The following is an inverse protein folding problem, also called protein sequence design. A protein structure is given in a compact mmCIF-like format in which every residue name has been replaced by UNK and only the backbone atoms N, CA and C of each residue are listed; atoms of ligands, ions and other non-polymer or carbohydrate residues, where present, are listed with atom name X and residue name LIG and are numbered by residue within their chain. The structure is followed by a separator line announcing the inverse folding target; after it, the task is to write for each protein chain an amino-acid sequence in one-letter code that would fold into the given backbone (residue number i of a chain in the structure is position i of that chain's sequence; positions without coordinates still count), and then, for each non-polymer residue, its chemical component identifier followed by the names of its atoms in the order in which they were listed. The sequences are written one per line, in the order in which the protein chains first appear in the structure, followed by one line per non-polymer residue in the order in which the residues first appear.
data_IF_606479173168
#
_entry.id   IF_606479173168
#
_cell.length_a   1.000
_cell.length_b   1.000
_cell.length_c   1.000
_cell.angle_alpha   90.00
_cell.angle_beta   90.00
_cell.angle_gamma   90.00
#
_symmetry.space_group_name_H-M   'P 1'
#
loop_
_entity.id
_entity.type
_entity.pdbx_description
1 polymer ?
#
# COMPACT_ATOMS: atom_id res chain seq x y z
N UNK A 1 -43.52 34.68 -12.24
CA UNK A 1 -42.68 34.72 -12.24
C UNK A 1 -42.81 34.61 -10.33
N UNK A 2 -43.60 34.57 -9.52
CA UNK A 2 -43.70 34.66 -7.76
C UNK A 2 -44.66 32.97 -7.40
N UNK A 3 -45.09 32.18 -8.37
CA UNK A 3 -45.34 31.16 -8.21
C UNK A 3 -44.03 29.75 -7.97
N UNK A 4 -43.37 29.82 -8.74
CA UNK A 4 -42.38 29.04 -8.64
C UNK A 4 -41.47 29.14 -7.51
N UNK A 5 -41.27 30.09 -6.49
CA UNK A 5 -40.68 30.64 -5.14
C UNK A 5 -41.60 29.39 -3.90
N UNK A 6 -42.72 29.69 -4.16
CA UNK A 6 -43.85 29.28 -2.34
C UNK A 6 -43.41 27.45 -3.08
N UNK A 7 -43.44 26.99 -3.88
CA UNK A 7 -43.09 25.41 -3.87
C UNK A 7 -42.12 24.99 -3.73
N UNK A 8 -40.80 25.30 -3.31
CA UNK A 8 -39.50 25.09 -3.16
C UNK A 8 -38.89 25.56 -1.75
N UNK A 9 -39.65 26.48 -1.07
CA UNK A 9 -39.58 26.23 0.45
C UNK A 9 -40.55 25.94 0.80
N UNK A 10 -41.78 25.05 0.31
CA UNK A 10 -42.96 24.27 0.70
C UNK A 10 -42.03 23.10 1.02
N UNK A 11 -41.28 22.27 -0.39
CA UNK A 11 -40.49 21.23 -0.37
C UNK A 11 -39.30 21.36 0.91
N UNK A 12 -38.90 22.25 0.62
CA UNK A 12 -37.71 22.07 1.99
C UNK A 12 -37.99 22.06 3.24
N UNK A 13 -39.18 22.28 3.98
CA UNK A 13 -39.95 22.63 5.20
C UNK A 13 -40.40 21.32 5.40
N UNK A 14 -40.70 20.22 4.03
CA UNK A 14 -41.62 19.03 4.65
C UNK A 14 -39.95 17.93 4.84
N UNK A 15 -39.47 18.16 4.13
CA UNK A 15 -37.62 17.31 3.99
C UNK A 15 -37.28 17.45 5.42
N UNK A 16 -37.09 18.62 6.20
CA UNK A 16 -36.66 18.94 7.32
C UNK A 16 -37.55 18.01 8.38
N UNK A 17 -38.75 18.06 8.25
CA UNK A 17 -39.53 18.27 9.40
C UNK A 17 -39.37 15.87 9.52
N UNK A 18 -39.28 15.68 8.25
CA UNK A 18 -39.13 14.33 7.97
C UNK A 18 -37.88 13.68 8.41
N UNK A 19 -37.06 14.36 8.70
CA UNK A 19 -35.88 13.59 8.89
C UNK A 19 -35.54 13.99 10.06
N UNK A 20 -36.06 14.96 11.07
CA UNK A 20 -36.06 14.82 12.42
C UNK A 20 -37.17 14.37 12.90
N UNK A 21 -38.25 13.84 12.43
CA UNK A 21 -39.35 13.04 12.93
C UNK A 21 -38.44 11.22 13.13
N UNK A 22 -37.74 11.29 12.06
CA UNK A 22 -37.14 9.67 11.93
C UNK A 22 -35.93 9.68 12.84
N UNK A 23 -35.02 10.60 12.85
CA UNK A 23 -34.05 10.66 13.85
C UNK A 23 -34.68 10.33 15.34
N UNK A 24 -35.86 11.21 16.03
CA UNK A 24 -36.10 11.25 17.49
C UNK A 24 -37.06 9.86 17.43
N UNK A 25 -37.61 9.43 16.08
CA UNK A 25 -38.41 8.00 16.34
C UNK A 25 -37.36 6.55 17.06
N UNK A 26 -36.25 7.05 16.06
CA UNK A 26 -34.82 5.59 16.34
C UNK A 26 -34.06 6.00 17.62
N UNK A 27 -34.07 7.24 18.38
CA UNK A 27 -33.13 7.70 19.32
C UNK A 27 -34.13 6.90 20.77
N UNK A 28 -35.53 7.03 20.84
CA UNK A 28 -36.70 6.59 21.10
C UNK A 28 -36.58 5.07 21.46
N UNK A 29 -36.52 4.52 20.46
CA UNK A 29 -36.29 2.61 20.45
C UNK A 29 -35.20 2.19 21.19
N UNK A 30 -33.92 2.82 20.97
CA UNK A 30 -32.52 3.03 21.32
C UNK A 30 -32.58 2.37 22.78
N UNK A 31 -33.78 3.15 23.57
CA UNK A 31 -33.44 3.65 25.12
C UNK A 31 -34.46 2.23 25.23
N UNK A 32 -35.00 1.46 24.66
CA UNK A 32 -35.82 0.38 25.58
C UNK A 32 -34.80 -1.06 25.68
N UNK A 33 -34.20 -0.66 24.85
CA UNK A 33 -33.81 -2.36 24.71
C UNK A 33 -32.19 -2.55 25.53
N UNK A 34 -31.57 -1.53 26.28
CA UNK A 34 -30.36 -1.71 27.45
C UNK A 34 -30.72 -2.04 28.62
N UNK A 35 -31.28 -3.32 28.90
CA UNK A 35 -30.98 -4.13 30.42
C UNK A 35 -30.82 -5.74 29.36
N UNK A 36 -29.89 -6.21 28.80
CA UNK A 36 -29.01 -6.99 29.07
C UNK A 36 -27.48 -7.02 29.07
N UNK A 37 -26.79 -7.19 30.17
CA UNK A 37 -25.46 -6.74 29.72
C UNK A 37 -24.79 -7.63 28.80
N UNK A 38 -23.94 -7.77 27.44
CA UNK A 38 -23.27 -8.41 26.96
C UNK A 38 -21.90 -8.72 27.76
N UNK A 39 -21.87 -9.99 28.23
CA UNK A 39 -19.87 -10.30 28.49
C UNK A 39 -19.54 -9.82 27.36
N UNK A 40 -18.83 -8.65 27.86
CA UNK A 40 -17.34 -8.34 26.98
C UNK A 40 -16.21 -9.63 26.86
N UNK A 41 -16.45 -9.89 25.71
CA UNK A 41 -15.63 -11.21 25.51
C UNK A 41 -14.28 -9.87 24.91
N UNK A 42 -13.57 -10.10 25.76
CA UNK A 42 -12.23 -9.34 25.69
C UNK A 42 -11.58 -10.03 24.40
N UNK A 43 -11.87 -9.53 23.27
CA UNK A 43 -10.68 -9.95 22.00
C UNK A 43 -9.80 -9.56 22.10
N UNK A 44 -8.87 -10.66 22.99
CA UNK A 44 -7.08 -10.35 22.93
C UNK A 44 -6.97 -10.09 21.39
N UNK A 45 -6.79 -8.61 20.89
CA UNK A 45 -5.78 -8.90 19.86
C UNK A 45 -4.85 -8.94 20.17
N UNK A 46 -4.08 -10.26 19.89
CA UNK A 46 -3.11 -10.35 19.70
C UNK A 46 -2.10 -9.46 18.89
N UNK A 47 -1.27 -8.25 19.95
CA UNK A 47 -0.40 -7.48 19.52
C UNK A 47 0.83 -8.35 18.78
N UNK A 48 0.11 -8.42 17.19
CA UNK A 48 1.34 -8.73 16.47
C UNK A 48 2.40 -8.01 16.41
N UNK A 49 3.65 -8.91 16.71
CA UNK A 49 4.76 -8.17 17.20
C UNK A 49 5.44 -7.41 15.86
N UNK A 50 5.21 -5.94 16.06
CA UNK A 50 5.20 -5.41 14.60
C UNK A 50 7.32 -5.23 14.78
N UNK A 51 7.82 -6.18 13.65
CA UNK A 51 8.79 -5.31 13.41
C UNK A 51 9.07 -4.34 13.03
N UNK A 52 10.19 -3.77 13.75
CA UNK A 52 10.49 -2.59 13.77
C UNK A 52 11.82 -2.35 13.18
N UNK A 53 11.84 -1.20 12.68
CA UNK A 53 13.51 -1.20 11.63
C UNK A 53 14.50 -0.48 12.24
N UNK A 54 15.49 -0.92 12.87
CA UNK A 54 16.85 -0.23 13.67
C UNK A 54 17.22 0.46 13.00
N UNK A 55 18.60 1.14 13.45
CA UNK A 55 19.63 1.92 12.79
C UNK A 55 20.42 0.99 12.03
N UNK A 56 20.66 -0.02 12.15
CA UNK A 56 21.25 -1.29 12.02
C UNK A 56 20.77 -1.64 10.20
N UNK A 57 19.43 -1.76 10.60
CA UNK A 57 19.11 -2.14 9.40
C UNK A 57 18.93 -0.83 8.22
N UNK A 58 18.60 0.61 8.75
CA UNK A 58 18.61 1.40 8.08
C UNK A 58 20.28 1.56 7.40
N UNK A 59 20.93 0.70 7.78
CA UNK A 59 22.49 1.43 7.63
C UNK A 59 22.83 0.26 6.61
N UNK A 60 22.19 -1.14 6.98
CA UNK A 60 22.11 -1.95 5.45
C UNK A 60 21.90 -1.70 4.07
N UNK A 61 20.02 -1.19 4.59
CA UNK A 61 19.51 -0.55 3.61
C UNK A 61 20.16 0.69 2.55
N UNK A 62 20.82 1.34 3.03
CA UNK A 62 21.66 2.61 2.63
C UNK A 62 22.77 1.82 1.81
N UNK A 63 23.28 1.03 2.24
CA UNK A 63 24.29 0.04 1.27
C UNK A 63 23.76 -0.48 0.45
N UNK A 64 22.74 -1.53 0.75
CA UNK A 64 21.84 -1.95 -0.70
C UNK A 64 21.33 -0.92 -1.93
N UNK A 65 21.11 -0.03 -1.24
CA UNK A 65 20.12 0.81 -2.38
C UNK A 65 21.40 1.97 -2.92
N UNK A 66 22.03 2.37 -1.96
CA UNK A 66 22.89 3.54 -2.37
C UNK A 66 22.55 4.79 -1.42
N UNK A 67 23.13 6.14 -1.97
CA UNK A 67 22.28 7.60 -2.06
C UNK A 67 21.53 7.63 -2.86
N UNK A 68 20.58 8.16 -2.18
CA UNK A 68 19.71 9.05 -3.04
C UNK A 68 19.22 10.22 -2.92
N UNK A 69 19.95 10.67 -4.70
CA UNK A 69 19.78 12.04 -4.66
C UNK A 69 18.86 12.75 -5.55
N UNK A 70 17.74 12.07 -5.87
CA UNK A 70 16.72 12.80 -6.58
C UNK A 70 15.24 11.55 -6.69
N UNK A 71 14.48 12.23 -7.34
CA UNK A 71 13.50 11.35 -7.33
C UNK A 71 13.41 10.03 -8.85
N UNK A 72 14.23 10.29 -9.28
CA UNK A 72 14.98 9.46 -10.36
C UNK A 72 15.27 7.99 -9.51
N UNK A 73 15.79 8.03 -8.67
CA UNK A 73 16.50 6.98 -7.85
C UNK A 73 15.35 6.69 -6.78
N UNK A 74 14.94 7.21 -6.61
CA UNK A 74 13.40 6.29 -5.99
C UNK A 74 12.72 5.59 -7.08
N UNK A 75 12.39 6.29 -7.66
CA UNK A 75 11.35 5.80 -8.66
C UNK A 75 12.14 4.26 -9.19
N UNK A 76 13.64 4.44 -9.21
CA UNK A 76 14.16 3.41 -10.28
C UNK A 76 13.93 2.23 -8.77
N UNK A 77 14.58 2.43 -7.39
CA UNK A 77 14.77 1.48 -6.33
C UNK A 77 12.83 1.04 -6.44
N UNK A 78 12.01 1.97 -6.15
CA UNK A 78 10.47 0.90 -6.42
C UNK A 78 10.45 0.27 -7.23
N UNK A 79 10.57 0.76 -8.96
CA UNK A 79 10.34 -0.51 -9.58
C UNK A 79 11.55 -1.97 -9.81
N UNK A 80 12.61 -1.69 -9.40
CA UNK A 80 12.99 -2.73 -9.01
C UNK A 80 12.51 -3.65 -7.97
N UNK A 81 12.38 -3.36 -6.75
CA UNK A 81 11.61 -3.82 -5.77
C UNK A 81 10.78 -4.68 -6.12
N UNK A 82 10.01 -4.04 -6.94
CA UNK A 82 8.38 -4.48 -7.83
C UNK A 82 8.70 -5.78 -8.23
N UNK A 83 9.74 -5.67 -9.18
CA UNK A 83 9.81 -6.97 -9.41
C UNK A 83 9.62 -8.35 -8.97
N UNK A 84 9.88 -8.15 -7.47
CA UNK A 84 9.64 -9.60 -6.29
C UNK A 84 8.59 -9.64 -6.62
N UNK A 85 7.41 -8.90 -6.77
CA UNK A 85 5.78 -9.42 -6.83
C UNK A 85 5.25 -9.62 -7.68
N UNK A 86 6.26 -9.16 -9.37
CA UNK A 86 5.38 -9.05 -10.74
C UNK A 86 5.75 -10.21 -11.17
N UNK A 87 5.00 -10.79 -12.46
CA UNK A 87 5.55 -11.76 -13.23
C UNK A 87 5.51 -10.97 -14.68
N UNK A 88 5.86 -11.21 -15.68
CA UNK A 88 5.66 -10.31 -16.40
C UNK A 88 5.65 -11.45 -17.87
N UNK A 89 4.61 -11.98 -18.32
CA UNK A 89 4.10 -12.98 -19.64
C UNK A 89 4.32 -14.33 -19.11
N UNK A 90 4.14 -14.22 -17.87
CA UNK A 90 4.10 -16.14 -16.86
C UNK A 90 5.81 -15.76 -16.62
N UNK A 91 6.45 -14.93 -17.17
CA UNK A 91 8.20 -15.02 -16.59
C UNK A 91 8.66 -14.39 -15.42
N UNK A 92 8.64 -15.40 -14.14
CA UNK A 92 8.85 -15.01 -12.81
C UNK A 92 10.18 -14.28 -12.63
N UNK A 93 11.23 -14.67 -13.38
CA UNK A 93 12.49 -14.17 -13.16
C UNK A 93 12.72 -12.74 -14.48
N UNK A 94 11.92 -12.62 -14.98
CA UNK A 94 12.05 -11.31 -15.85
C UNK A 94 11.86 -9.84 -15.10
N UNK A 95 12.96 -9.11 -15.61
CA UNK A 95 13.66 -7.84 -14.99
C UNK A 95 13.52 -7.17 -15.76
N UNK A 96 13.11 -6.09 -16.00
CA UNK A 96 12.59 -5.03 -17.75
C UNK A 96 13.38 -3.64 -17.22
N UNK A 97 14.73 -3.76 -18.07
CA UNK A 97 14.94 -2.30 -17.95
C UNK A 97 16.14 -1.73 -17.29
N UNK A 98 16.50 -2.74 -15.99
CA UNK A 98 17.65 -2.39 -14.88
C UNK A 98 19.08 -3.04 -15.49
N UNK A 99 19.87 -2.27 -16.78
CA UNK A 99 20.83 -3.35 -16.98
C UNK A 99 21.92 -2.81 -16.00
N UNK A 100 21.76 -1.25 -15.02
CA UNK A 100 23.18 -0.98 -14.90
C UNK A 100 22.42 -1.01 -12.94
N UNK A 101 21.10 -1.41 -12.52
CA UNK A 101 20.87 -1.01 -11.33
C UNK A 101 21.06 -2.47 -10.57
N UNK A 102 21.86 -2.97 -9.65
CA UNK A 102 21.53 -4.08 -8.79
C UNK A 102 20.32 -4.69 -8.48
N UNK A 103 19.66 -5.48 -8.20
CA UNK A 103 18.95 -5.79 -7.32
C UNK A 103 18.71 -5.44 -6.05
N UNK A 104 17.58 -4.75 -5.93
CA UNK A 104 17.39 -4.75 -4.68
C UNK A 104 15.73 -5.35 -3.86
N UNK A 105 16.18 -5.87 -3.00
CA UNK A 105 14.84 -7.07 -2.13
C UNK A 105 13.89 -6.23 -2.06
N UNK A 106 12.86 -6.30 -1.70
CA UNK A 106 11.78 -5.69 -1.07
C UNK A 106 11.37 -6.32 0.24
N UNK A 107 12.07 -5.39 1.33
CA UNK A 107 12.22 -5.58 2.91
C UNK A 107 11.78 -4.38 3.22
N UNK A 108 10.97 -4.72 4.79
CA UNK A 108 10.80 -3.31 5.39
C UNK A 108 11.96 -2.68 5.71
N UNK A 109 13.33 -2.67 5.86
CA UNK A 109 13.90 -1.72 5.93
C UNK A 109 14.82 -1.03 4.56
N UNK A 110 14.58 -1.31 3.39
CA UNK A 110 14.67 -1.04 2.24
C UNK A 110 12.84 0.40 1.96
N UNK A 111 12.16 -0.40 2.09
CA UNK A 111 10.82 0.29 2.11
C UNK A 111 11.27 2.05 3.34
N UNK A 112 11.66 1.41 4.28
CA UNK A 112 11.70 2.61 5.62
C UNK A 112 12.92 3.58 5.11
N UNK A 113 14.03 3.07 4.43
CA UNK A 113 14.87 3.96 3.85
C UNK A 113 14.39 4.68 2.69
N UNK A 114 13.47 4.38 1.70
CA UNK A 114 13.08 5.15 0.64
C UNK A 114 11.76 6.38 1.42
N UNK A 115 11.50 5.95 2.16
CA UNK A 115 10.47 6.71 2.93
C UNK A 115 11.11 7.92 3.52
N UNK A 116 12.22 7.43 4.40
CA UNK A 116 12.96 8.74 5.22
C UNK A 116 13.77 10.06 3.87
N UNK A 117 13.80 9.06 2.72
CA UNK A 117 14.35 9.92 1.74
C UNK A 117 13.20 10.37 0.58
N UNK A 118 11.97 10.71 0.97
CA UNK A 118 11.18 11.31 0.33
C UNK A 118 10.99 13.12 -0.25
N UNK A 119 12.01 13.60 0.69
CA UNK A 119 12.23 14.81 0.59
C UNK A 119 13.14 15.53 -0.54
N UNK A 120 13.38 14.48 -1.47
CA UNK A 120 14.32 14.57 -3.08
C UNK A 120 12.65 14.73 -3.64
N UNK A 121 11.42 14.56 -3.41
CA UNK A 121 10.57 14.26 -4.37
C UNK A 121 9.59 15.59 -4.08
N UNK A 122 9.27 16.16 -5.27
CA UNK A 122 8.47 17.75 -5.16
C UNK A 122 7.04 17.15 -4.43
N UNK A 123 6.53 17.93 -3.40
CA UNK A 123 5.90 18.36 -2.83
C UNK A 123 4.18 17.87 -3.39
N UNK A 124 3.64 18.18 -4.17
CA UNK A 124 3.01 17.57 -4.71
C UNK A 124 2.76 15.73 -5.35
N UNK A 125 3.60 15.56 -5.59
CA UNK A 125 3.79 14.00 -6.05
C UNK A 125 4.23 13.58 -4.88
N UNK A 126 4.96 13.90 -3.92
CA UNK A 126 5.28 12.99 -2.49
C UNK A 126 4.33 11.89 -1.90
N UNK A 127 3.03 12.26 -1.63
CA UNK A 127 1.80 11.79 -1.49
C UNK A 127 1.72 10.26 -1.68
N UNK A 128 1.89 10.46 -3.33
CA UNK A 128 1.41 9.55 -4.16
C UNK A 128 2.57 8.03 -3.63
N UNK A 129 3.79 8.21 -3.35
CA UNK A 129 5.14 7.67 -3.36
C UNK A 129 4.53 7.21 -1.87
N UNK A 130 4.23 8.39 -0.67
CA UNK A 130 4.23 7.98 0.47
C UNK A 130 3.07 6.35 0.69
N UNK A 131 2.14 6.76 -0.44
CA UNK A 131 0.76 6.10 -0.20
C UNK A 131 0.81 4.41 -0.59
N UNK A 132 1.99 4.30 -1.84
CA UNK A 132 2.28 2.98 -2.27
C UNK A 132 3.77 2.31 -1.28
N UNK A 133 4.44 3.19 -0.72
CA UNK A 133 5.34 2.80 0.39
C UNK A 133 4.63 2.00 1.75
N UNK A 134 3.65 2.96 1.89
CA UNK A 134 3.02 2.96 3.14
C UNK A 134 2.26 1.49 3.37
N UNK A 135 1.40 1.12 2.07
CA UNK A 135 0.49 -0.29 1.48
C UNK A 135 1.61 -1.07 1.58
N UNK A 136 3.22 -1.12 1.30
CA UNK A 136 3.58 -2.32 0.93
C UNK A 136 5.00 -2.32 2.02
N UNK A 137 5.04 -1.21 3.19
CA UNK A 137 5.90 -1.23 4.56
C UNK A 137 4.74 -2.13 5.41
N UNK A 138 3.30 -1.98 5.23
CA UNK A 138 2.15 -2.91 6.19
C UNK A 138 1.85 -3.81 5.52
N UNK A 139 2.55 -5.16 4.24
CA UNK A 139 2.82 -6.08 3.51
C UNK A 139 1.43 -6.35 2.55
N UNK A 140 0.73 -4.97 2.72
CA UNK A 140 -0.47 -5.25 1.47
C UNK A 140 0.06 -4.69 -0.30
N UNK A 141 0.28 -6.02 -0.46
CA UNK A 141 0.30 -6.31 -2.25
C UNK A 141 -0.35 -6.54 -3.03
N UNK A 142 -1.77 -6.18 -2.63
CA UNK A 142 -2.55 -6.37 -3.67
C UNK A 142 -2.87 -6.22 -4.79
N UNK A 143 -2.42 -4.22 -4.40
CA UNK A 143 -2.53 -3.67 -5.66
C UNK A 143 -0.84 -3.48 -6.16
N UNK A 144 -0.27 -4.74 -6.11
CA UNK A 144 1.17 -4.87 -6.69
C UNK A 144 1.34 -3.88 -8.35
N UNK A 145 0.41 -4.56 -8.81
CA UNK A 145 0.14 -4.19 -10.21
C UNK A 145 -0.47 -2.89 -11.11
N UNK A 146 -0.99 -2.27 -9.82
CA UNK A 146 -1.42 -1.04 -10.21
C UNK A 146 -0.62 -0.05 -9.50
N UNK A 147 0.20 -0.34 -8.65
CA UNK A 147 1.48 0.74 -7.89
C UNK A 147 2.56 0.36 -8.78
N UNK A 148 2.81 -0.60 -9.38
CA UNK A 148 4.31 -0.19 -10.90
C UNK A 148 3.95 0.51 -11.46
N UNK A 149 2.31 0.41 -12.06
CA UNK A 149 1.67 1.36 -13.36
C UNK A 149 2.28 2.75 -12.68
N UNK A 150 1.39 2.77 -11.84
CA UNK A 150 1.64 4.24 -11.23
C UNK A 150 2.76 4.86 -11.18
N UNK A 151 4.15 4.00 -10.61
CA UNK A 151 5.36 4.37 -10.02
C UNK A 151 5.88 4.29 -11.40
N UNK A 152 5.48 3.48 -12.97
CA UNK A 152 5.72 4.33 -14.13
C UNK A 152 5.56 5.25 -14.79
N UNK A 153 3.96 5.36 -14.23
CA UNK A 153 3.87 7.34 -14.88
C UNK A 153 4.30 8.13 -14.13
N UNK A 154 4.51 8.33 -12.82
CA UNK A 154 5.51 9.09 -11.40
C UNK A 154 6.56 9.24 -12.78
N UNK A 155 7.93 7.96 -12.93
CA UNK A 155 8.82 7.96 -13.36
C UNK A 155 9.31 8.23 -14.71
N UNK A 156 8.02 8.33 -15.83
CA UNK A 156 8.12 8.81 -17.20
C UNK A 156 7.01 10.09 -17.69
N UNK A 157 6.21 10.40 -16.76
CA UNK A 157 4.88 11.27 -17.11
C UNK A 157 4.31 11.20 -18.19
N UNK A 158 3.84 9.88 -18.17
CA UNK A 158 2.93 9.09 -19.21
C UNK A 158 2.57 7.50 -18.93
N UNK A 159 1.35 7.74 -19.16
CA UNK A 159 1.22 6.20 -19.24
C UNK A 159 2.19 5.08 -20.08
N UNK A 160 3.19 4.08 -19.35
CA UNK A 160 3.44 3.55 -20.25
C UNK A 160 2.67 2.40 -21.02
N UNK A 161 2.59 2.17 -22.48
CA UNK A 161 1.93 0.98 -22.63
C UNK A 161 2.69 -0.19 -22.51
N UNK A 162 1.97 -1.08 -21.09
CA UNK A 162 2.66 -2.33 -20.39
C UNK A 162 1.79 -3.02 -21.26
N UNK A 163 0.84 -2.59 -21.79
CA UNK A 163 0.09 -3.69 -22.12
C UNK A 163 -0.20 -4.66 -23.23
N UNK A 164 1.50 -4.72 -24.20
CA UNK A 164 2.21 -5.99 -24.64
C UNK A 164 2.77 -6.74 -23.86
N UNK A 165 2.84 -6.53 -22.54
CA UNK A 165 3.17 -7.44 -21.31
C UNK A 165 2.01 -8.08 -20.52
N UNK A 166 1.88 -9.24 -20.78
CA UNK A 166 1.06 -9.78 -19.58
C UNK A 166 1.42 -9.57 -18.01
N UNK A 167 1.12 -8.66 -17.44
CA UNK A 167 1.77 -8.38 -15.97
C UNK A 167 0.37 -8.90 -15.25
N UNK A 168 1.16 -9.64 -13.91
CA UNK A 168 0.45 -10.10 -13.02
C UNK A 168 1.30 -10.70 -11.57
N UNK A 169 0.28 -10.42 -10.15
CA UNK A 169 1.24 -10.64 -9.39
C UNK A 169 1.54 -11.90 -9.21
N UNK A 170 2.78 -12.17 -8.57
CA UNK A 170 3.24 -13.20 -8.54
C UNK A 170 2.77 -14.33 -7.15
N UNK A 171 2.55 -15.54 -7.62
CA UNK A 171 1.86 -16.41 -6.25
C UNK A 171 3.25 -16.56 -5.29
N UNK A 172 2.80 -16.83 -3.83
CA UNK A 172 4.01 -17.02 -3.31
C UNK A 172 5.28 -18.22 -3.44
N UNK A 173 4.78 -19.23 -4.21
CA UNK A 173 5.83 -19.83 -4.88
C UNK A 173 6.85 -19.55 -5.79
N UNK A 174 5.98 -18.53 -6.79
CA UNK A 174 7.00 -17.49 -7.70
C UNK A 174 8.16 -16.59 -7.08
N UNK A 175 7.17 -16.05 -6.27
CA UNK A 175 7.82 -15.09 -5.56
C UNK A 175 9.31 -15.55 -4.59
N UNK A 176 8.82 -16.53 -3.94
CA UNK A 176 10.25 -17.42 -3.21
C UNK A 176 11.00 -17.86 -4.60
N UNK A 177 10.92 -18.43 -5.34
CA UNK A 177 11.72 -18.71 -6.48
C UNK A 177 12.30 -17.27 -7.01
N UNK A 178 11.77 -16.24 -7.38
CA UNK A 178 12.38 -15.66 -7.24
C UNK A 178 13.67 -14.43 -6.72
N UNK A 179 13.28 -14.62 -4.93
CA UNK A 179 14.54 -14.49 -4.02
C UNK A 179 15.11 -15.30 -4.08
N UNK A 180 14.36 -16.64 -3.93
CA UNK A 180 16.07 -17.81 -3.61
C UNK A 180 17.04 -17.65 -5.33
N UNK A 181 16.47 -17.15 -6.22
CA UNK A 181 17.65 -16.75 -7.70
C UNK A 181 18.18 -15.34 -7.70
N UNK A 182 17.84 -14.13 -6.90
CA UNK A 182 18.38 -12.99 -6.75
C UNK A 182 19.13 -12.64 -5.51
N UNK A 183 18.33 -13.57 -4.47
CA UNK A 183 18.69 -12.77 -2.86
C UNK A 183 19.37 -14.04 -1.75
N UNK A 184 19.44 -15.39 -2.79
CA UNK A 184 19.94 -16.26 -1.99
C UNK A 184 19.11 -17.15 -0.75
N UNK A 185 19.54 -17.92 -0.15
CA UNK A 185 18.78 -18.16 1.44
C UNK A 185 18.68 -17.36 2.31
N UNK A 186 19.97 -16.50 2.53
CA UNK A 186 19.65 -15.17 3.32
C UNK A 186 18.50 -14.28 2.93
N UNK A 187 18.50 -13.92 1.80
CA UNK A 187 17.13 -12.96 1.38
C UNK A 187 16.16 -13.76 1.51
N UNK A 188 15.73 -15.21 1.33
CA UNK A 188 14.36 -15.65 2.03
C UNK A 188 14.30 -15.96 3.26
N UNK A 189 15.33 -16.05 4.17
CA UNK A 189 15.22 -16.05 5.54
C UNK A 189 14.65 -14.08 6.24
N UNK A 190 15.19 -13.37 5.69
CA UNK A 190 14.34 -12.19 5.49
C UNK A 190 13.17 -11.38 5.24
N UNK A 191 12.88 -12.32 4.29
CA UNK A 191 11.38 -12.22 3.85
C UNK A 191 10.42 -12.81 4.60
N UNK A 192 10.80 -14.04 4.89
CA UNK A 192 10.30 -14.91 6.03
C UNK A 192 9.63 -14.41 7.25
N UNK A 193 10.77 -13.75 8.02
CA UNK A 193 10.94 -12.81 8.53
C UNK A 193 9.72 -11.56 9.08
N UNK A 194 9.73 -11.00 7.86
CA UNK A 194 9.34 -9.71 7.84
C UNK A 194 7.66 -10.18 7.50
N UNK A 195 7.11 -10.90 6.67
CA UNK A 195 6.25 -11.03 5.75
C UNK A 195 5.02 -11.91 6.21
N UNK A 196 6.31 -13.60 7.17
CA UNK A 196 5.42 -14.77 6.70
C UNK A 196 5.27 -14.60 8.54
N UNK A 197 5.71 -13.99 9.04
CA UNK A 197 5.13 -14.51 11.05
C UNK A 197 3.98 -14.46 11.15
N UNK A 198 3.55 -15.75 11.51
CA UNK A 198 2.13 -16.32 11.42
C UNK A 198 1.60 -17.56 10.85
N UNK A 199 2.42 -18.57 10.51
CA UNK A 199 2.49 -19.19 9.57
C UNK A 199 3.29 -20.05 10.31
N UNK A 200 3.41 -20.60 11.36
CA UNK A 200 4.24 -21.53 11.81
C UNK A 200 3.56 -22.28 12.81
#
# INVERSE_FOLDING_TARGET
MKKKITYSVIVLVTLSVGTYITLTYNSKKIEEKVQEKPKVQTIQKQQKDSYVVSNDDLSKAAQSIGEIKNEQTINDMMINMSFQKLTFNGNNLHVRGTRDVGRVQMTKENIHYLKNNLNVINNDERPKYESILNKWYNGNFESAVEDYREILYLRFGKKQNVEGSKLAKKTDSDEKEYILHFFGQEGLAIHNKEWKQGEL
#
